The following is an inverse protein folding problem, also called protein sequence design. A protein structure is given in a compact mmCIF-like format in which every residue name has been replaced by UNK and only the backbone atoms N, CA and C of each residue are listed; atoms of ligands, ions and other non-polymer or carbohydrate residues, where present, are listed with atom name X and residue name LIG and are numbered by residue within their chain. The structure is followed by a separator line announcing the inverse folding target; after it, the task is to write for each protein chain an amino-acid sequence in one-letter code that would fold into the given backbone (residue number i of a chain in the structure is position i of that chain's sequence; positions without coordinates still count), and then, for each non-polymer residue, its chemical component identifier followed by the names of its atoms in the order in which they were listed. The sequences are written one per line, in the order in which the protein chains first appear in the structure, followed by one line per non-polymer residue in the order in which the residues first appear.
data_IF_993594104794
#
_entry.id   IF_993594104794
#
_cell.length_a   1.000
_cell.length_b   1.000
_cell.length_c   1.000
_cell.angle_alpha   90.00
_cell.angle_beta   90.00
_cell.angle_gamma   90.00
#
_symmetry.space_group_name_H-M   'P 1'
#
loop_
_entity.id
_entity.type
_entity.pdbx_description
1 polymer ?
#
# COMPACT_ATOMS: atom_id res chain seq x y z
N UNK A 1 -58.34 9.02 -4.89
CA UNK A 1 -58.34 8.06 -5.53
C UNK A 1 -56.62 8.55 -6.00
N UNK A 2 -55.56 8.73 -4.78
CA UNK A 2 -54.32 10.02 -5.01
C UNK A 2 -53.52 9.03 -6.45
N UNK A 3 -53.55 10.02 -6.97
CA UNK A 3 -52.56 10.04 -8.33
C UNK A 3 -51.38 9.76 -7.61
N UNK A 4 -50.08 9.09 -7.52
CA UNK A 4 -48.55 8.78 -7.59
C UNK A 4 -48.10 9.49 -8.22
N UNK A 5 -47.85 11.06 -7.97
CA UNK A 5 -46.65 12.17 -8.27
C UNK A 5 -45.49 11.70 -8.63
N UNK A 6 -44.95 11.36 -9.82
CA UNK A 6 -43.99 10.59 -10.55
C UNK A 6 -43.58 12.16 -10.59
N UNK A 7 -42.33 12.64 -10.41
CA UNK A 7 -41.30 13.27 -10.64
C UNK A 7 -39.90 12.83 -11.24
N UNK A 8 -39.86 13.03 -12.58
CA UNK A 8 -39.20 12.62 -13.79
C UNK A 8 -37.73 13.52 -13.44
N UNK A 9 -37.79 14.16 -12.40
CA UNK A 9 -36.48 15.42 -12.15
C UNK A 9 -35.99 14.73 -10.89
N UNK A 10 -36.69 14.08 -9.83
CA UNK A 10 -36.28 13.50 -9.03
C UNK A 10 -35.40 12.18 -9.02
N UNK A 11 -36.13 11.75 -10.21
CA UNK A 11 -35.53 10.30 -10.64
C UNK A 11 -34.42 9.82 -11.31
N UNK A 12 -34.20 11.26 -12.27
CA UNK A 12 -32.56 11.56 -12.50
C UNK A 12 -31.83 12.00 -11.59
N UNK A 13 -32.06 12.77 -10.35
CA UNK A 13 -31.55 13.08 -9.20
C UNK A 13 -30.86 12.01 -8.28
N UNK A 14 -31.77 10.85 -8.45
CA UNK A 14 -31.66 9.55 -7.46
C UNK A 14 -30.87 8.63 -8.48
N UNK A 15 -31.27 8.51 -9.67
CA UNK A 15 -30.01 7.86 -10.51
C UNK A 15 -28.84 8.19 -10.18
N UNK A 16 -28.30 9.70 -10.52
CA UNK A 16 -27.36 10.21 -10.48
C UNK A 16 -26.16 9.72 -8.94
N UNK A 17 -26.98 9.96 -7.98
CA UNK A 17 -26.55 9.37 -6.70
C UNK A 17 -26.05 7.79 -6.27
N UNK A 18 -26.85 7.26 -7.24
CA UNK A 18 -26.34 6.06 -6.70
C UNK A 18 -25.75 5.58 -8.74
N UNK A 19 -25.40 6.27 -9.20
CA UNK A 19 -24.83 5.65 -11.03
C UNK A 19 -23.82 4.43 -10.49
N UNK A 20 -23.37 4.25 -9.55
CA UNK A 20 -22.24 3.39 -9.54
C UNK A 20 -22.82 2.02 -8.44
N UNK A 21 -24.23 1.80 -8.01
CA UNK A 21 -24.47 0.86 -7.46
C UNK A 21 -25.69 0.48 -8.47
N UNK A 22 -25.89 -0.79 -8.09
CA UNK A 22 -27.17 -1.66 -8.37
C UNK A 22 -28.14 -1.79 -7.77
N UNK A 23 -29.47 -1.93 -8.13
CA UNK A 23 -31.15 -1.50 -7.13
C UNK A 23 -30.88 -2.29 -6.06
N UNK A 24 -30.52 -3.83 -5.96
CA UNK A 24 -29.98 -4.65 -4.63
C UNK A 24 -29.22 -3.63 -3.95
N UNK A 25 -27.95 -3.45 -3.82
CA UNK A 25 -26.94 -2.24 -3.05
C UNK A 25 -28.14 -1.50 -2.41
N UNK A 26 -28.60 -0.56 -3.50
CA UNK A 26 -29.45 0.77 -2.98
C UNK A 26 -29.82 0.06 -1.94
N UNK A 27 -31.00 -0.65 -2.49
CA UNK A 27 -32.32 -1.87 -1.09
C UNK A 27 -31.94 -1.70 -0.04
N UNK A 28 -30.61 -2.82 0.20
CA UNK A 28 -29.67 -3.26 1.29
C UNK A 28 -29.12 -2.08 2.10
N UNK A 29 -28.89 -0.74 1.45
CA UNK A 29 -28.32 0.74 2.01
C UNK A 29 -29.62 1.40 3.07
N UNK A 30 -30.65 1.44 1.81
CA UNK A 30 -31.77 2.09 2.10
C UNK A 30 -32.34 1.39 3.31
N UNK A 31 -31.95 0.15 3.51
CA UNK A 31 -33.07 -0.68 4.04
C UNK A 31 -34.44 -0.65 3.32
N UNK A 32 -34.83 -0.84 2.46
CA UNK A 32 -35.83 -0.77 1.52
C UNK A 32 -36.34 -2.19 0.60
N UNK A 33 -37.48 -2.71 0.07
CA UNK A 33 -37.84 -3.85 -0.67
C UNK A 33 -37.17 -3.38 -1.99
N UNK A 34 -36.59 -4.24 -3.12
CA UNK A 34 -36.25 -3.82 -4.10
C UNK A 34 -37.52 -3.51 -4.90
N UNK A 35 -38.14 -3.78 -5.01
CA UNK A 35 -39.86 -2.81 -5.83
C UNK A 35 -40.15 -1.59 -5.25
N UNK A 36 -39.41 -1.05 -3.75
CA UNK A 36 -39.94 0.40 -3.50
C UNK A 36 -38.06 1.23 -4.47
N UNK A 37 -37.38 0.89 -4.26
CA UNK A 37 -36.24 0.98 -5.01
C UNK A 37 -36.60 1.33 -6.58
N UNK A 38 -36.80 0.69 -7.19
CA UNK A 38 -37.80 0.53 -8.36
C UNK A 38 -38.52 1.51 -8.71
N UNK A 39 -39.61 1.64 -7.62
CA UNK A 39 -40.64 2.65 -7.81
C UNK A 39 -39.70 4.19 -7.74
N UNK A 40 -38.72 4.34 -6.99
CA UNK A 40 -37.59 5.89 -6.86
C UNK A 40 -37.31 6.05 -8.50
N UNK A 41 -36.88 4.50 -8.67
CA UNK A 41 -36.17 4.86 -10.22
C UNK A 41 -37.39 5.53 -11.24
N UNK A 42 -38.30 5.19 -10.86
CA UNK A 42 -39.18 5.47 -12.06
C UNK A 42 -40.00 6.92 -11.57
N UNK A 43 -39.33 7.80 -10.80
CA UNK A 43 -39.88 8.74 -9.97
C UNK A 43 -40.82 8.59 -8.96
N UNK A 44 -41.35 7.74 -8.13
CA UNK A 44 -42.36 7.97 -6.96
C UNK A 44 -41.40 8.75 -6.17
N UNK A 45 -41.82 9.90 -5.50
CA UNK A 45 -40.97 10.12 -4.39
C UNK A 45 -40.85 9.46 -3.02
N UNK A 46 -40.29 9.23 -2.57
CA UNK A 46 -39.70 8.86 -1.66
C UNK A 46 -40.51 9.59 -0.10
N UNK A 47 -41.12 8.54 0.71
CA UNK A 47 -41.62 9.21 1.99
C UNK A 47 -40.52 10.32 2.98
N UNK A 48 -40.65 11.10 3.86
CA UNK A 48 -39.58 11.90 4.42
C UNK A 48 -38.63 11.64 5.13
N UNK A 49 -38.96 10.79 6.12
CA UNK A 49 -38.36 9.36 6.30
C UNK A 49 -36.58 8.90 5.92
N UNK A 50 -37.32 8.12 4.26
CA UNK A 50 -36.25 7.48 3.69
C UNK A 50 -35.49 8.64 2.62
N UNK A 51 -36.57 9.36 2.66
CA UNK A 51 -35.47 11.05 2.12
C UNK A 51 -34.33 11.88 3.04
N UNK A 52 -34.43 11.41 4.13
CA UNK A 52 -33.77 11.82 5.28
C UNK A 52 -32.17 11.06 5.05
N UNK A 53 -33.06 9.64 4.72
CA UNK A 53 -32.13 8.41 5.06
C UNK A 53 -31.53 8.40 4.07
N UNK A 54 -31.65 8.89 2.50
CA UNK A 54 -30.87 9.08 1.58
C UNK A 54 -30.29 9.71 1.69
N UNK A 55 -30.65 11.01 2.17
CA UNK A 55 -29.67 12.71 2.48
C UNK A 55 -28.01 12.07 3.85
N UNK A 56 -28.45 11.61 4.66
CA UNK A 56 -27.94 10.89 5.51
C UNK A 56 -26.61 9.93 4.85
N UNK A 57 -26.84 8.56 4.06
CA UNK A 57 -26.38 7.61 3.71
C UNK A 57 -25.56 7.82 2.73
N UNK A 58 -25.78 9.28 1.64
CA UNK A 58 -24.52 9.91 0.47
C UNK A 58 -24.30 11.12 1.12
N UNK A 59 -24.38 11.89 2.32
CA UNK A 59 -24.09 13.03 2.80
C UNK A 59 -24.54 14.07 1.36
N UNK A 60 -25.70 14.29 0.74
CA UNK A 60 -26.39 15.30 -0.20
C UNK A 60 -27.24 16.20 1.01
N UNK A 61 -27.61 17.59 0.21
CA UNK A 61 -28.23 18.38 0.70
C UNK A 61 -30.04 17.48 0.57
N UNK A 62 -30.60 17.59 1.71
CA UNK A 62 -31.99 17.08 1.48
C UNK A 62 -32.76 18.31 0.75
N UNK A 63 -32.64 19.43 0.49
CA UNK A 63 -33.25 20.69 -0.38
C UNK A 63 -32.75 20.49 -1.89
N UNK A 64 -31.65 19.82 -2.07
CA UNK A 64 -30.76 19.63 -3.89
C UNK A 64 -31.51 18.53 -4.24
N UNK A 65 -32.02 17.34 -3.26
CA UNK A 65 -32.03 15.89 -3.42
C UNK A 65 -33.67 16.07 -3.72
N UNK A 66 -34.82 17.25 -3.27
CA UNK A 66 -35.87 17.24 -3.34
C UNK A 66 -36.26 18.31 -4.45
N UNK A 67 -35.45 19.82 -4.95
CA UNK A 67 -35.72 20.59 -5.67
C UNK A 67 -34.78 20.47 -6.86
N UNK A 68 -33.69 19.76 -7.06
CA UNK A 68 -32.49 19.96 -7.60
C UNK A 68 -31.63 21.31 -7.48
N UNK A 69 -32.17 22.37 -6.62
CA UNK A 69 -31.21 23.66 -6.39
C UNK A 69 -30.58 23.76 -5.20
N UNK A 70 -29.78 24.23 -5.27
CA UNK A 70 -28.27 24.82 -4.45
C UNK A 70 -27.01 23.41 -4.54
N UNK A 71 -26.13 23.81 -3.76
CA UNK A 71 -25.12 22.60 -3.21
C UNK A 71 -25.81 21.19 -3.32
N UNK A 72 -25.76 20.40 -4.46
CA UNK A 72 -25.28 18.57 -4.05
C UNK A 72 -25.06 18.35 -2.93
N UNK A 73 -23.45 18.81 -2.28
CA UNK A 73 -22.94 18.89 -1.32
C UNK A 73 -23.00 20.12 0.10
N UNK A 74 -23.60 20.06 0.70
CA UNK A 74 -23.16 20.70 1.56
C UNK A 74 -21.92 21.02 2.01
N UNK A 75 -21.11 22.08 2.05
CA UNK A 75 -19.88 22.47 2.43
C UNK A 75 -19.89 22.69 3.83
N UNK A 76 -19.85 21.26 4.43
CA UNK A 76 -19.41 21.81 5.92
C UNK A 76 -18.24 22.74 6.35
N UNK A 77 -18.57 23.40 7.37
CA UNK A 77 -17.79 24.75 7.83
C UNK A 77 -16.59 23.83 8.26
N UNK A 78 -16.39 22.90 8.46
CA UNK A 78 -15.60 21.63 9.61
C UNK A 78 -14.52 20.71 8.22
N UNK A 79 -15.32 21.17 7.03
CA UNK A 79 -14.65 20.04 6.03
C UNK A 79 -13.00 20.45 5.63
N UNK A 80 -13.37 22.28 5.40
CA UNK A 80 -12.14 22.41 5.42
C UNK A 80 -10.69 22.15 6.64
N UNK A 81 -11.26 21.75 7.39
CA UNK A 81 -10.72 21.33 8.99
C UNK A 81 -10.20 20.12 8.91
N UNK A 82 -10.75 19.22 8.44
CA UNK A 82 -10.45 17.65 8.27
C UNK A 82 -9.42 17.82 6.67
N UNK A 83 -9.68 18.59 5.94
CA UNK A 83 -8.99 18.32 4.61
C UNK A 83 -7.85 18.77 4.88
N UNK A 84 -7.36 19.76 5.76
CA UNK A 84 -6.02 20.17 6.42
C UNK A 84 -5.41 18.99 7.13
N UNK A 85 -6.17 18.39 8.11
CA UNK A 85 -5.53 17.30 8.81
C UNK A 85 -5.81 15.94 7.42
N UNK A 86 -6.43 15.52 6.64
CA UNK A 86 -5.68 14.66 5.67
C UNK A 86 -4.60 14.93 5.24
N UNK A 87 -4.30 15.92 4.84
CA UNK A 87 -3.33 16.59 3.81
C UNK A 87 -1.87 16.37 4.44
N UNK A 88 -2.22 16.86 5.81
CA UNK A 88 -0.60 16.77 6.69
C UNK A 88 -0.77 15.38 7.19
N UNK A 89 -1.10 14.52 7.08
CA UNK A 89 -1.31 12.97 7.21
C UNK A 89 -0.62 12.36 5.80
N UNK A 90 -1.01 12.68 4.65
CA UNK A 90 -0.79 12.39 3.96
C UNK A 90 1.01 12.36 3.45
N UNK A 91 1.58 13.84 4.07
CA UNK A 91 2.78 14.17 3.44
C UNK A 91 3.39 13.53 4.51
N UNK A 92 2.84 12.86 6.28
CA UNK A 92 3.35 13.06 7.11
C UNK A 92 4.00 10.89 6.47
N UNK A 93 3.05 10.40 5.89
CA UNK A 93 3.06 9.04 5.35
C UNK A 93 3.97 8.74 4.12
N UNK A 94 3.97 10.02 3.27
CA UNK A 94 4.64 10.08 1.80
C UNK A 94 6.36 10.31 2.91
N UNK A 95 6.61 11.19 3.67
CA UNK A 95 7.78 11.34 3.72
C UNK A 95 8.43 10.29 4.38
N UNK A 96 7.78 9.51 5.18
CA UNK A 96 8.28 8.50 6.05
C UNK A 96 8.29 7.35 4.88
N UNK A 97 7.38 7.26 3.99
CA UNK A 97 8.09 6.27 2.74
C UNK A 97 9.09 6.20 1.81
N UNK A 98 9.03 7.23 1.48
CA UNK A 98 10.36 8.41 0.88
C UNK A 98 12.09 7.90 1.57
N UNK A 99 11.80 8.11 3.74
CA UNK A 99 12.72 7.95 4.03
C UNK A 99 13.25 6.05 3.93
N UNK A 100 12.18 5.45 3.87
CA UNK A 100 12.25 4.20 3.69
C UNK A 100 13.07 3.90 2.44
N UNK A 101 12.41 4.26 1.20
CA UNK A 101 12.99 3.82 0.11
C UNK A 101 14.22 4.51 -0.09
N UNK A 102 14.70 5.51 0.81
CA UNK A 102 16.14 6.07 0.22
C UNK A 102 16.99 5.25 1.29
N UNK A 103 16.58 5.03 2.17
CA UNK A 103 17.34 3.83 3.37
C UNK A 103 18.07 2.24 2.26
N UNK A 104 16.93 2.26 1.34
CA UNK A 104 17.04 0.80 0.85
C UNK A 104 17.56 0.98 -0.35
N UNK A 105 17.85 2.00 -0.87
CA UNK A 105 18.70 2.62 -1.79
C UNK A 105 19.88 2.80 -1.13
N UNK A 106 20.47 2.85 -0.19
CA UNK A 106 21.57 3.32 0.38
C UNK A 106 22.07 1.92 1.08
N UNK A 107 21.35 1.22 0.73
CA UNK A 107 22.17 -0.73 0.65
C UNK A 107 22.87 -0.57 -0.24
N UNK A 108 24.28 -1.30 -0.68
CA UNK A 108 24.91 -0.90 -1.80
C UNK A 108 24.12 -1.71 -2.90
N UNK A 109 23.12 -1.07 -3.86
CA UNK A 109 23.04 -2.08 -5.16
C UNK A 109 23.85 -2.97 -5.69
N UNK A 110 23.30 -4.01 -5.90
CA UNK A 110 23.79 -5.22 -6.44
C UNK A 110 24.59 -4.99 -7.67
N UNK A 111 26.00 -4.82 -7.41
CA UNK A 111 26.67 -4.60 -8.85
C UNK A 111 26.65 -5.54 -9.79
N UNK A 112 26.41 -5.28 -10.96
CA UNK A 112 26.07 -6.23 -12.27
C UNK A 112 27.51 -6.52 -12.52
N UNK A 113 28.64 -6.01 -11.81
CA UNK A 113 30.48 -6.63 -11.95
C UNK A 113 29.97 -7.67 -10.48
N UNK A 114 30.29 -8.78 -10.76
CA UNK A 114 30.20 -9.94 -9.62
C UNK A 114 31.75 -9.57 -8.32
N UNK A 115 31.13 -10.01 -7.29
CA UNK A 115 31.79 -9.68 -6.24
C UNK A 115 33.47 -9.72 -6.42
N UNK A 116 34.09 -9.16 -5.77
CA UNK A 116 35.58 -8.41 -6.26
C UNK A 116 36.14 -8.98 -4.74
N UNK A 117 36.16 -9.85 -4.52
CA UNK A 117 36.92 -10.40 -3.46
C UNK A 117 38.23 -9.48 -3.05
N UNK A 118 39.17 -9.20 -3.98
CA UNK A 118 40.49 -8.47 -4.02
C UNK A 118 39.93 -7.65 -2.68
N UNK A 119 39.07 -6.36 -3.52
CA UNK A 119 38.50 -5.15 -2.98
C UNK A 119 38.31 -5.71 -1.72
N UNK A 120 37.25 -6.80 -1.46
CA UNK A 120 36.93 -6.79 0.09
C UNK A 120 37.75 -7.58 1.20
N UNK A 121 38.63 -8.33 0.55
CA UNK A 121 40.17 -8.61 1.09
C UNK A 121 40.74 -7.03 2.07
N UNK A 122 41.23 -6.51 1.27
CA UNK A 122 41.77 -5.34 1.28
C UNK A 122 40.83 -4.40 2.44
N UNK A 123 39.41 -4.59 1.87
CA UNK A 123 38.75 -3.14 2.59
C UNK A 123 38.26 -4.08 4.67
N UNK A 124 38.05 -5.34 4.44
CA UNK A 124 37.54 -5.34 5.83
C UNK A 124 38.95 -6.28 6.75
N UNK A 125 39.55 -7.11 5.69
CA UNK A 125 40.82 -8.09 6.22
C UNK A 125 39.98 -9.14 7.86
N UNK A 126 38.85 -8.90 7.71
CA UNK A 126 38.04 -10.16 8.57
C UNK A 126 37.75 -10.99 7.55
N UNK A 127 38.10 -12.76 7.56
CA UNK A 127 37.16 -13.47 7.08
C UNK A 127 35.46 -13.50 6.93
N UNK A 128 35.32 -13.39 8.25
CA UNK A 128 34.25 -13.51 8.63
C UNK A 128 33.33 -11.96 8.13
N UNK A 129 33.43 -10.83 8.26
CA UNK A 129 32.95 -10.00 7.66
C UNK A 129 32.96 -10.06 5.80
N UNK A 130 34.13 -10.68 5.06
CA UNK A 130 34.47 -11.05 3.76
C UNK A 130 33.25 -11.56 3.17
N UNK A 131 32.81 -13.17 4.19
CA UNK A 131 31.97 -13.95 3.69
C UNK A 131 30.61 -13.71 3.60
N UNK A 132 30.10 -12.62 4.60
CA UNK A 132 28.69 -12.26 5.25
C UNK A 132 28.54 -11.45 3.62
N UNK A 133 29.63 -10.18 3.56
CA UNK A 133 29.14 -9.44 2.64
C UNK A 133 28.83 -10.00 1.11
N UNK A 134 30.02 -11.15 0.91
CA UNK A 134 29.96 -12.00 -0.41
C UNK A 134 28.39 -12.75 -0.15
N UNK A 135 28.04 -13.60 1.09
CA UNK A 135 26.93 -14.33 1.03
C UNK A 135 25.34 -13.35 0.50
N UNK A 136 25.30 -11.88 1.46
CA UNK A 136 24.36 -10.62 1.05
C UNK A 136 24.19 -10.21 -0.57
N UNK A 137 25.84 -10.19 -0.77
CA UNK A 137 25.51 -9.62 -2.40
C UNK A 137 24.52 -10.76 -3.06
N UNK A 138 24.97 -11.46 -3.13
CA UNK A 138 24.41 -12.75 -3.38
C UNK A 138 22.62 -13.29 -3.50
N UNK A 139 22.31 -12.84 -2.54
CA UNK A 139 21.44 -12.05 -1.47
C UNK A 139 20.57 -13.78 -0.67
N UNK A 140 21.62 -14.18 -0.34
CA UNK A 140 22.20 -15.33 0.37
C UNK A 140 22.13 -15.11 1.89
N UNK A 141 21.78 -15.87 2.78
CA UNK A 141 22.44 -15.94 4.25
C UNK A 141 23.71 -17.10 4.57
N UNK A 142 24.42 -16.61 5.00
CA UNK A 142 25.87 -16.63 5.56
C UNK A 142 25.55 -17.56 6.46
N UNK A 143 26.27 -19.11 6.67
CA UNK A 143 25.24 -19.82 7.99
C UNK A 143 26.56 -19.27 9.09
N UNK A 144 26.20 -19.43 10.81
CA UNK A 144 26.91 -18.25 11.81
C UNK A 144 27.67 -19.08 12.51
N UNK A 145 28.57 -20.50 11.97
CA UNK A 145 29.27 -20.56 12.41
C UNK A 145 30.45 -21.49 11.88
N UNK A 146 31.26 -20.67 10.71
CA UNK A 146 32.60 -21.08 9.93
C UNK A 146 34.29 -20.03 10.32
N UNK A 147 33.63 -19.39 10.79
CA UNK A 147 34.68 -18.84 10.49
C UNK A 147 36.22 -18.76 11.59
N UNK A 148 36.07 -19.98 12.40
CA UNK A 148 37.51 -19.83 13.43
C UNK A 148 37.91 -21.58 12.82
N UNK A 149 37.75 -22.21 11.86
CA UNK A 149 38.37 -23.15 11.33
C UNK A 149 39.46 -23.22 10.10
N UNK A 150 38.39 -22.45 8.90
CA UNK A 150 38.54 -22.41 7.73
C UNK A 150 39.72 -21.15 7.53
N UNK A 151 40.03 -20.41 8.95
CA UNK A 151 40.47 -19.28 8.51
C UNK A 151 42.20 -19.67 9.93
N UNK A 152 42.31 -20.34 9.88
CA UNK A 152 43.58 -20.79 10.52
C UNK A 152 44.64 -20.27 10.15
N UNK A 153 45.22 -19.00 11.23
CA UNK A 153 46.82 -18.22 10.19
C UNK A 153 46.34 -17.20 9.05
N UNK A 154 45.29 -16.62 9.49
CA UNK A 154 44.46 -15.40 8.78
C UNK A 154 45.57 -14.38 8.81
N UNK A 155 46.16 -14.37 9.57
CA UNK A 155 47.08 -12.88 10.19
C UNK A 155 48.45 -13.17 9.13
N UNK A 156 48.94 -14.45 8.61
CA UNK A 156 50.50 -14.50 8.11
C UNK A 156 49.83 -14.74 6.88
N UNK A 157 48.88 -14.75 6.20
CA UNK A 157 48.55 -14.66 4.68
C UNK A 157 48.78 -13.54 4.14
N UNK A 158 49.38 -13.49 2.69
CA UNK A 158 49.19 -12.45 1.70
C UNK A 158 47.86 -12.17 1.24
N UNK A 159 47.81 -11.31 0.48
CA UNK A 159 45.97 -11.03 -0.32
C UNK A 159 45.51 -11.96 -0.67
N UNK A 160 46.57 -12.27 -1.71
CA UNK A 160 46.48 -13.56 -2.66
C UNK A 160 45.77 -14.52 -1.92
N UNK A 161 46.58 -15.25 -0.82
CA UNK A 161 46.13 -16.46 -0.13
C UNK A 161 44.91 -16.14 0.65
N UNK A 162 44.57 -14.65 1.39
CA UNK A 162 42.83 -14.49 1.89
C UNK A 162 42.08 -14.37 0.74
N UNK A 163 41.91 -13.97 -0.27
CA UNK A 163 41.19 -14.30 -1.75
C UNK A 163 40.95 -15.78 -2.03
N UNK A 164 41.92 -16.79 -1.55
CA UNK A 164 41.66 -17.75 -2.07
C UNK A 164 41.25 -19.02 -1.13
N UNK A 165 41.71 -18.48 -0.01
CA UNK A 165 41.15 -19.12 1.76
C UNK A 165 39.61 -19.03 1.59
N UNK A 166 39.22 -17.67 0.95
CA UNK A 166 37.67 -17.04 1.51
C UNK A 166 37.10 -17.75 0.00
N UNK A 167 37.62 -18.12 -0.79
CA UNK A 167 37.16 -18.66 -2.02
C UNK A 167 36.82 -20.29 -1.55
N UNK A 168 37.87 -20.90 -0.83
CA UNK A 168 37.95 -22.08 -0.98
C UNK A 168 36.87 -22.60 0.71
N UNK A 169 36.82 -21.89 1.39
CA UNK A 169 35.60 -21.89 2.51
C UNK A 169 34.11 -22.11 1.71
N UNK A 170 34.30 -20.68 1.11
CA UNK A 170 32.94 -20.82 0.40
C UNK A 170 32.23 -22.10 -0.43
N UNK A 171 33.02 -22.77 -1.48
CA UNK A 171 33.05 -23.44 -1.94
C UNK A 171 32.49 -24.80 -1.05
N UNK A 172 33.64 -24.99 0.45
CA UNK A 172 32.98 -26.00 1.24
C UNK A 172 31.81 -25.84 1.99
N UNK A 173 31.34 -24.80 2.29
CA UNK A 173 30.40 -24.43 2.56
C UNK A 173 29.05 -24.94 2.01
N UNK A 174 28.96 -24.25 0.71
CA UNK A 174 27.90 -24.39 -0.01
C UNK A 174 28.03 -25.83 -0.83
N UNK A 175 29.04 -26.91 -0.58
CA UNK A 175 29.28 -28.19 -0.62
C UNK A 175 28.21 -29.04 0.85
N UNK A 176 28.70 -28.09 1.47
CA UNK A 176 28.01 -28.88 3.08
C UNK A 176 26.54 -28.79 3.10
N UNK A 177 25.73 -27.47 2.43
CA UNK A 177 24.70 -27.55 2.43
C UNK A 177 23.68 -28.13 1.20
N UNK A 178 23.91 -28.72 0.87
CA UNK A 178 23.72 -29.98 -0.48
C UNK A 178 23.68 -31.33 0.12
N UNK A 179 24.38 -31.66 1.11
CA UNK A 179 24.32 -33.14 1.45
C UNK A 179 22.93 -32.93 2.52
#
# INVERSE_FOLDING_TARGET
MNKIERDPSFSSRFRKLFEFATMSEVGKRLNVPHATVRNYYHGRLPAPDILIKIANETGVSLTWLLTGSGEMYPTAAGGRDLGRALESLIESIVDRRLAEIERDKKKPAKSTLGFDLDVAVRRHNDPKLILNEWYEFEGLKAPKDFGVVFFRGWETFTTDEKVEAVRDARRVLDRSKKK
#
